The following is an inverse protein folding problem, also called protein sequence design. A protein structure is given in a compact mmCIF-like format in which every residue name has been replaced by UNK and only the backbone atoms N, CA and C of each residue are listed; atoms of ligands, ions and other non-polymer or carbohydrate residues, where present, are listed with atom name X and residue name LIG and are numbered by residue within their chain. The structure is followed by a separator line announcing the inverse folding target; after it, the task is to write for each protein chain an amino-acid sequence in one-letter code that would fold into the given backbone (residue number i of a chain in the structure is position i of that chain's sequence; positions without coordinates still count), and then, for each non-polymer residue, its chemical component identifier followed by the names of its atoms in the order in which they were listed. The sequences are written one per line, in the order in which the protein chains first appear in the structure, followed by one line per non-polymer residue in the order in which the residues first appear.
data_IF_814705709407
#
_entry.id   IF_814705709407
#
_cell.length_a   1.000
_cell.length_b   1.000
_cell.length_c   1.000
_cell.angle_alpha   90.00
_cell.angle_beta   90.00
_cell.angle_gamma   90.00
#
_symmetry.space_group_name_H-M   'P 1'
#
loop_
_entity.id
_entity.type
_entity.pdbx_description
1 polymer ?
#
# COMPACT_ATOMS: atom_id res chain seq x y z
N UNK A 1 0.07 11.69 15.11
CA UNK A 1 0.85 10.15 15.95
C UNK A 1 1.99 10.03 15.87
N UNK A 2 2.92 9.89 17.11
CA UNK A 2 4.48 9.66 17.29
C UNK A 2 4.78 8.67 16.42
N UNK A 3 4.79 8.20 15.54
CA UNK A 3 5.41 6.24 15.22
C UNK A 3 5.90 6.48 14.41
N UNK A 4 7.05 5.50 14.87
CA UNK A 4 8.11 5.53 13.55
C UNK A 4 8.49 4.22 12.93
N UNK A 5 8.68 3.35 11.86
CA UNK A 5 9.18 2.50 11.53
C UNK A 5 10.54 2.17 10.92
N UNK A 6 11.17 0.79 11.45
CA UNK A 6 12.72 1.08 11.02
C UNK A 6 12.67 0.41 9.76
N UNK A 7 13.07 1.06 8.84
CA UNK A 7 13.43 0.89 7.45
C UNK A 7 14.90 0.68 7.16
N UNK A 8 15.84 -0.39 7.32
CA UNK A 8 17.32 -1.23 7.54
C UNK A 8 17.97 -0.10 7.96
N UNK A 9 17.64 0.18 9.06
CA UNK A 9 18.40 0.84 10.17
C UNK A 9 17.95 2.41 10.22
N UNK A 10 17.26 2.87 9.26
CA UNK A 10 16.72 4.42 9.55
C UNK A 10 15.21 4.47 9.82
N UNK A 11 14.82 5.45 10.58
CA UNK A 11 13.47 5.70 10.52
C UNK A 11 12.47 6.38 10.01
N UNK A 12 11.41 5.58 9.29
CA UNK A 12 10.56 6.49 8.77
C UNK A 12 9.60 6.68 9.81
N UNK A 13 9.53 7.95 9.65
CA UNK A 13 8.53 9.23 10.62
C UNK A 13 7.33 9.09 9.90
N UNK A 14 6.18 8.80 11.33
CA UNK A 14 5.19 8.88 10.63
C UNK A 14 4.10 10.47 11.39
N UNK A 15 4.82 11.14 12.02
CA UNK A 15 4.37 12.51 12.46
C UNK A 15 3.61 13.38 11.94
N UNK A 16 4.40 13.11 10.36
CA UNK A 16 3.23 13.81 9.17
C UNK A 16 3.17 12.36 8.14
N UNK A 17 2.24 12.53 7.81
CA UNK A 17 1.37 11.51 7.23
C UNK A 17 2.29 11.33 5.17
N UNK A 18 2.26 10.19 4.87
CA UNK A 18 3.04 9.54 3.90
C UNK A 18 2.45 9.25 2.73
N UNK A 19 3.12 9.55 1.54
CA UNK A 19 2.09 9.40 -0.02
C UNK A 19 3.01 8.00 -0.06
N UNK A 20 2.33 7.04 -0.87
CA UNK A 20 2.69 5.73 -1.37
C UNK A 20 2.56 5.75 -2.92
N UNK A 21 3.39 5.74 -3.88
CA UNK A 21 2.73 5.87 -5.15
C UNK A 21 2.84 4.41 -5.33
N UNK A 22 1.25 4.10 -6.33
CA UNK A 22 1.38 2.76 -7.04
C UNK A 22 2.36 2.42 -8.18
N UNK A 23 3.12 1.42 -7.95
CA UNK A 23 3.75 0.96 -9.37
C UNK A 23 3.29 -0.25 -9.58
N UNK A 24 2.39 -0.82 -10.24
CA UNK A 24 1.50 -1.61 -10.63
C UNK A 24 2.46 -2.52 -12.56
N UNK A 25 2.97 -3.45 -11.77
CA UNK A 25 3.74 -4.10 -13.61
C UNK A 25 2.83 -5.28 -14.14
N UNK A 26 2.08 -4.91 -15.07
CA UNK A 26 0.92 -5.58 -16.43
C UNK A 26 1.38 -6.53 -16.89
N UNK A 27 0.39 -7.61 -17.38
CA UNK A 27 1.03 -8.34 -18.10
C UNK A 27 1.06 -8.31 -19.36
N UNK A 28 0.50 -7.44 -20.21
CA UNK A 28 1.21 -7.13 -21.39
C UNK A 28 2.17 -6.19 -22.06
N UNK A 29 3.20 -6.26 -20.59
CA UNK A 29 4.63 -5.97 -20.24
C UNK A 29 5.86 -7.31 -20.69
N UNK A 30 5.03 -8.35 -20.93
CA UNK A 30 6.04 -9.37 -21.07
C UNK A 30 6.07 -9.90 -22.62
N UNK A 31 5.15 -9.48 -23.42
CA UNK A 31 5.09 -10.06 -24.73
C UNK A 31 6.65 -9.46 -25.53
N UNK A 32 7.47 -10.30 -26.44
CA UNK A 32 8.55 -10.00 -26.50
C UNK A 32 8.62 -8.38 -27.22
N UNK A 33 7.85 -7.82 -28.22
CA UNK A 33 8.27 -6.43 -28.68
C UNK A 33 7.68 -5.08 -27.38
N UNK A 34 7.01 -5.65 -26.18
CA UNK A 34 7.00 -4.84 -25.24
C UNK A 34 7.86 -4.32 -24.33
N UNK A 35 8.39 -5.35 -24.14
CA UNK A 35 9.41 -5.43 -22.82
C UNK A 35 10.69 -4.52 -22.93
N UNK A 36 11.22 -3.77 -23.62
CA UNK A 36 11.48 -2.57 -23.73
C UNK A 36 10.82 -1.43 -23.25
N UNK A 37 9.50 -1.37 -23.59
CA UNK A 37 8.68 -0.26 -23.39
C UNK A 37 8.47 -0.53 -21.94
N UNK A 38 8.26 -1.61 -21.29
CA UNK A 38 7.43 -1.80 -20.23
C UNK A 38 8.76 -1.45 -19.09
N UNK A 39 9.67 -1.61 -19.56
CA UNK A 39 11.23 -1.60 -18.58
C UNK A 39 11.47 0.43 -18.38
N UNK A 40 11.10 0.51 -19.41
CA UNK A 40 11.12 2.07 -19.89
C UNK A 40 9.60 2.81 -18.50
N UNK A 41 8.54 2.12 -18.57
CA UNK A 41 7.62 2.48 -17.90
C UNK A 41 7.60 2.35 -16.64
N UNK A 42 8.21 1.23 -16.40
CA UNK A 42 8.54 1.45 -15.05
C UNK A 42 9.51 2.02 -14.11
N UNK A 43 10.47 2.67 -14.77
CA UNK A 43 11.15 3.48 -14.64
C UNK A 43 11.08 4.99 -14.75
N UNK A 44 10.24 4.84 -15.53
CA UNK A 44 9.76 6.76 -15.49
C UNK A 44 8.35 6.90 -14.54
N UNK A 45 7.52 5.49 -14.49
CA UNK A 45 6.60 5.85 -12.91
C UNK A 45 7.43 5.96 -11.54
N UNK A 46 8.32 5.11 -11.85
CA UNK A 46 9.09 4.89 -10.16
C UNK A 46 9.89 6.64 -10.42
N UNK A 47 10.35 6.76 -11.06
CA UNK A 47 11.11 8.73 -11.04
C UNK A 47 9.96 9.54 -10.88
N UNK A 48 9.22 9.50 -11.46
CA UNK A 48 7.31 10.25 -11.15
C UNK A 48 7.49 10.07 -9.81
N UNK A 49 7.09 8.86 -9.18
CA UNK A 49 6.46 8.67 -8.14
C UNK A 49 7.19 9.63 -6.75
N UNK A 50 9.31 9.82 -7.25
CA UNK A 50 9.26 10.28 -6.67
C UNK A 50 9.84 11.95 -6.54
N UNK A 51 9.85 12.23 -7.46
CA UNK A 51 9.76 13.89 -8.31
C UNK A 51 7.98 14.53 -7.79
N UNK A 52 7.34 13.85 -7.64
CA UNK A 52 5.59 14.47 -7.44
C UNK A 52 5.67 14.20 -5.42
N UNK A 53 7.05 13.91 -4.99
CA UNK A 53 7.26 14.30 -3.59
C UNK A 53 6.65 12.68 -2.42
N UNK A 54 6.01 11.56 -3.33
CA UNK A 54 6.24 9.99 -2.86
C UNK A 54 7.21 9.96 -2.23
N UNK A 55 6.71 9.73 -0.75
CA UNK A 55 7.96 8.61 -0.18
C UNK A 55 8.21 7.87 -0.19
N UNK A 56 7.43 6.56 -0.58
CA UNK A 56 7.45 4.97 -0.66
C UNK A 56 6.92 4.51 -2.02
N UNK A 57 7.33 3.79 -2.60
CA UNK A 57 7.11 2.98 -4.40
C UNK A 57 6.55 1.53 -4.09
N UNK A 58 5.28 1.35 -4.28
CA UNK A 58 4.17 0.21 -3.45
C UNK A 58 4.44 -0.74 -5.01
N UNK A 59 5.46 -1.58 -5.29
CA UNK A 59 5.29 -2.37 -6.36
C UNK A 59 4.43 -3.50 -6.51
N UNK A 60 3.54 -3.65 -7.23
CA UNK A 60 2.27 -4.85 -7.31
C UNK A 60 3.00 -5.25 -9.04
N UNK A 61 2.86 -6.86 -9.30
CA UNK A 61 3.29 -7.64 -9.73
C UNK A 61 1.61 -8.09 -10.80
N UNK A 62 0.80 -8.42 -9.03
CA UNK A 62 -0.62 -9.15 -9.56
C UNK A 62 -1.57 -7.89 -9.58
N UNK A 63 -2.39 -7.78 -10.23
CA UNK A 63 -3.95 -6.91 -10.28
C UNK A 63 -5.26 -7.57 -9.53
N UNK A 64 -5.06 -7.23 -8.19
CA UNK A 64 -6.49 -7.04 -7.68
C UNK A 64 -7.69 -6.78 -7.85
N UNK A 65 -8.38 -6.31 -9.17
CA UNK A 65 -9.16 -5.95 -9.64
C UNK A 65 -10.19 -7.40 -10.13
N UNK A 66 -11.36 -6.97 -9.54
CA UNK A 66 -12.45 -7.93 -9.70
C UNK A 66 -12.21 -8.01 -11.30
N UNK A 67 -12.53 -9.83 -11.94
CA UNK A 67 -12.22 -10.27 -13.40
C UNK A 67 -10.84 -10.04 -13.69
N UNK A 68 -9.36 -9.98 -12.65
CA UNK A 68 -8.13 -9.98 -13.28
C UNK A 68 -7.97 -11.32 -13.39
N UNK A 69 -7.15 -12.23 -14.25
CA UNK A 69 -7.08 -13.45 -14.22
C UNK A 69 -5.59 -13.74 -13.40
N UNK A 70 -5.59 -14.59 -12.43
CA UNK A 70 -5.00 -15.14 -11.37
C UNK A 70 -3.42 -14.99 -11.89
N UNK A 71 -2.43 -14.60 -11.49
CA UNK A 71 -1.09 -14.84 -11.69
C UNK A 71 -0.49 -15.76 -11.30
N UNK A 72 0.67 -16.52 -11.69
CA UNK A 72 1.23 -17.87 -10.89
C UNK A 72 2.26 -16.97 -10.21
N UNK A 73 2.84 -17.93 -9.07
CA UNK A 73 3.90 -17.56 -8.59
C UNK A 73 5.08 -17.18 -9.01
N UNK A 74 5.53 -17.61 -10.48
CA UNK A 74 6.56 -17.64 -10.82
C UNK A 74 6.54 -16.37 -12.18
N UNK A 75 5.47 -16.29 -12.50
CA UNK A 75 5.44 -15.18 -12.99
C UNK A 75 5.48 -14.12 -12.25
N UNK A 76 4.60 -13.33 -11.13
CA UNK A 76 4.78 -12.83 -9.75
C UNK A 76 6.65 -12.51 -9.68
N UNK A 77 6.79 -13.77 -9.55
CA UNK A 77 8.45 -13.71 -9.19
C UNK A 77 9.32 -12.70 -10.28
N UNK A 78 8.75 -13.13 -11.58
CA UNK A 78 10.09 -12.68 -12.99
C UNK A 78 9.36 -11.03 -12.98
N UNK A 79 8.38 -10.84 -12.22
CA UNK A 79 7.60 -9.44 -12.74
C UNK A 79 8.70 -8.53 -12.05
N UNK A 80 8.63 -9.25 -10.52
CA UNK A 80 9.37 -8.71 -9.64
C UNK A 80 10.59 -8.52 -9.54
N UNK A 81 11.30 -9.43 -9.85
CA UNK A 81 12.86 -9.11 -9.97
C UNK A 81 13.09 -8.55 -11.27
N UNK A 82 12.13 -8.40 -12.46
CA UNK A 82 12.44 -7.57 -13.27
C UNK A 82 12.54 -6.05 -12.69
N UNK A 83 11.26 -5.41 -12.24
CA UNK A 83 10.87 -4.27 -11.74
C UNK A 83 11.47 -3.80 -10.26
N UNK A 84 12.23 -4.70 -9.62
CA UNK A 84 13.22 -4.31 -8.56
C UNK A 84 14.33 -3.95 -8.78
N UNK A 85 15.29 -4.61 -9.71
CA UNK A 85 15.71 -4.52 -10.36
C UNK A 85 15.85 -3.23 -10.67
N UNK A 86 15.35 -2.63 -11.81
CA UNK A 86 15.23 -0.98 -12.09
C UNK A 86 15.12 -0.20 -11.60
N UNK A 87 14.05 -0.47 -10.24
CA UNK A 87 13.71 0.49 -9.40
C UNK A 87 15.36 0.63 -8.08
N UNK A 88 15.83 -0.37 -7.76
CA UNK A 88 17.06 -0.20 -7.26
C UNK A 88 18.35 0.37 -7.57
N UNK A 89 18.22 -0.04 -9.14
CA UNK A 89 19.59 0.83 -10.16
C UNK A 89 19.13 2.16 -10.31
N UNK A 90 18.19 2.64 -10.27
CA UNK A 90 17.83 3.87 -10.88
C UNK A 90 17.60 5.02 -9.43
N UNK A 91 16.99 4.20 -8.25
CA UNK A 91 17.06 4.86 -6.83
C UNK A 91 17.04 3.90 -5.78
N UNK A 92 18.75 3.99 -5.74
CA UNK A 92 18.84 3.20 -4.59
C UNK A 92 18.41 3.61 -3.05
N UNK A 93 17.95 4.49 -2.76
CA UNK A 93 18.18 5.16 -1.52
C UNK A 93 16.31 5.65 -1.42
N UNK A 94 15.72 4.76 -2.68
CA UNK A 94 14.24 5.13 -2.31
C UNK A 94 12.80 3.70 -1.50
N UNK A 95 12.67 4.41 -0.94
CA UNK A 95 11.57 3.06 0.27
C UNK A 95 10.91 2.54 -0.84
N UNK A 96 11.35 1.34 -0.88
CA UNK A 96 10.53 0.48 -1.79
C UNK A 96 9.23 -0.74 -1.14
N UNK A 97 8.26 -0.88 -1.30
CA UNK A 97 7.04 -1.90 -0.70
C UNK A 97 6.80 -2.66 -1.47
N UNK A 98 6.51 -3.84 -1.49
CA UNK A 98 6.45 -5.06 -2.39
C UNK A 98 4.61 -5.69 -1.87
N UNK A 99 3.66 -5.17 -3.46
CA UNK A 99 2.40 -5.78 -2.67
C UNK A 99 1.92 -7.30 -3.20
N UNK A 100 2.00 -8.06 -2.12
CA UNK A 100 2.69 -9.38 -2.25
C UNK A 100 2.07 -10.08 -1.23
N UNK A 101 0.85 -11.27 -1.54
CA UNK A 101 0.98 -12.28 -0.59
C UNK A 101 1.14 -13.19 -0.16
N UNK A 102 2.26 -13.82 -1.11
CA UNK A 102 3.25 -14.82 -1.16
C UNK A 102 4.04 -14.61 -0.13
N UNK A 103 4.40 -15.37 0.68
CA UNK A 103 5.23 -15.48 1.54
C UNK A 103 6.50 -15.84 1.13
N UNK A 104 6.81 -17.12 -0.02
CA UNK A 104 8.27 -17.15 -0.89
C UNK A 104 8.65 -16.23 -1.61
N UNK A 105 7.41 -15.29 -2.43
CA UNK A 105 7.71 -13.65 -2.45
C UNK A 105 8.07 -12.96 -2.04
N UNK A 106 7.90 -12.69 -1.09
CA UNK A 106 7.95 -11.72 0.28
C UNK A 106 9.11 -11.82 0.35
N UNK A 107 9.77 -13.22 0.85
CA UNK A 107 10.94 -13.98 1.01
C UNK A 107 12.00 -13.31 -0.05
N UNK A 108 12.13 -13.38 -1.28
CA UNK A 108 12.34 -13.22 -2.10
C UNK A 108 12.98 -12.02 -2.63
N UNK A 109 11.89 -11.05 -2.50
CA UNK A 109 12.40 -9.29 -2.57
C UNK A 109 12.95 -8.80 -1.99
N UNK A 110 12.91 -9.42 -0.43
CA UNK A 110 13.57 -8.52 0.91
C UNK A 110 15.01 -9.79 0.87
N UNK A 111 15.41 -10.51 0.03
CA UNK A 111 16.34 -11.46 0.75
C UNK A 111 17.57 -10.74 -0.85
N UNK A 112 16.86 -10.61 -1.95
CA UNK A 112 17.22 -10.44 -3.14
C UNK A 112 17.53 -8.74 -3.59
N UNK A 113 16.75 -8.29 -3.35
CA UNK A 113 16.66 -6.37 -3.57
C UNK A 113 16.46 -5.92 -2.49
N UNK A 114 16.66 -6.29 -1.05
CA UNK A 114 16.63 -5.34 0.09
C UNK A 114 15.34 -4.89 -0.17
N UNK A 115 13.98 -5.00 -0.41
CA UNK A 115 12.93 -4.51 0.01
C UNK A 115 12.79 -4.39 1.21
N UNK A 116 11.65 -3.11 1.49
CA UNK A 116 11.69 -2.50 2.99
C UNK A 116 10.40 -2.71 3.42
N UNK A 117 9.33 -2.79 2.86
CA UNK A 117 7.84 -3.08 3.33
C UNK A 117 7.30 -4.11 2.61
N UNK A 118 6.61 -4.98 3.55
CA UNK A 118 5.68 -5.67 2.39
C UNK A 118 4.40 -5.42 3.06
N UNK A 119 3.51 -5.26 1.74
CA UNK A 119 2.46 -4.82 1.57
C UNK A 119 1.17 -5.84 1.65
N UNK A 120 0.93 -6.33 2.27
CA UNK A 120 -0.33 -8.22 2.05
C UNK A 120 -1.98 -7.39 2.07
N UNK A 121 -2.25 -7.47 1.16
CA UNK A 121 -3.93 -7.00 1.30
C UNK A 121 -4.96 -8.55 1.19
N UNK A 122 -4.41 -9.69 1.05
CA UNK A 122 -4.57 -11.13 1.69
C UNK A 122 -5.22 -11.08 3.47
N UNK A 123 -5.03 -10.56 3.94
CA UNK A 123 -5.59 -10.22 5.57
C UNK A 123 -4.53 -10.96 6.46
N UNK A 124 -3.37 -11.47 5.60
CA UNK A 124 -1.84 -12.15 6.15
C UNK A 124 -2.75 -13.92 6.57
N UNK A 125 -1.76 -14.19 6.70
CA UNK A 125 -1.34 -15.63 6.89
C UNK A 125 -0.44 -16.01 8.08
N UNK A 126 -0.20 -17.14 8.92
CA UNK A 126 0.52 -17.69 9.44
C UNK A 126 1.79 -17.76 8.84
N UNK A 127 2.00 -18.24 7.83
CA UNK A 127 3.34 -18.48 6.95
C UNK A 127 4.01 -16.95 6.38
N UNK A 128 3.13 -15.61 6.41
CA UNK A 128 3.79 -14.82 5.71
C UNK A 128 3.93 -14.19 7.61
N UNK A 129 3.25 -14.27 8.21
CA UNK A 129 3.70 -13.77 9.36
C UNK A 129 5.02 -14.05 10.27
N UNK A 130 5.30 -15.52 9.81
CA UNK A 130 6.19 -16.43 9.94
C UNK A 130 7.72 -15.34 9.67
N UNK A 131 7.23 -15.35 8.32
CA UNK A 131 8.25 -14.78 6.97
C UNK A 131 8.92 -13.71 7.42
N UNK A 132 7.72 -11.99 7.38
CA UNK A 132 8.21 -10.74 8.14
C UNK A 132 8.91 -10.22 9.48
N UNK A 133 8.67 -11.46 10.09
CA UNK A 133 8.87 -11.35 11.76
C UNK A 133 10.76 -12.08 11.55
N UNK A 134 10.75 -13.11 10.68
CA UNK A 134 12.04 -14.13 9.83
C UNK A 134 13.09 -12.80 9.79
N UNK A 135 12.32 -12.09 8.96
CA UNK A 135 13.37 -10.77 8.16
C UNK A 135 13.28 -9.60 8.92
N UNK A 136 12.48 -9.46 9.66
CA UNK A 136 12.52 -8.32 10.46
C UNK A 136 12.52 -7.09 9.51
N UNK A 137 11.38 -6.90 8.86
CA UNK A 137 10.36 -5.91 7.63
C UNK A 137 9.58 -5.47 8.45
N UNK A 138 9.25 -4.08 7.40
CA UNK A 138 7.62 -3.61 8.38
C UNK A 138 6.65 -4.38 7.23
N UNK A 139 5.50 -4.36 7.96
CA UNK A 139 4.51 -5.33 7.41
C UNK A 139 3.12 -4.26 7.39
N UNK A 140 2.79 -4.42 6.02
CA UNK A 140 1.17 -4.07 6.32
C UNK A 140 0.23 -4.59 6.22
N UNK A 141 -0.63 -4.75 7.00
CA UNK A 141 -1.51 -5.44 7.22
C UNK A 141 -3.07 -5.46 6.87
N UNK A 142 -3.76 -5.88 5.76
CA UNK A 142 -4.79 -5.37 5.38
C UNK A 142 -5.72 -6.36 6.85
N UNK A 143 -6.96 -5.99 6.59
CA UNK A 143 -8.95 -6.33 7.00
C UNK A 143 -9.23 -5.86 5.97
N UNK A 144 -10.03 -7.41 5.63
CA UNK A 144 -11.10 -7.23 4.65
C UNK A 144 -12.13 -7.05 5.45
N UNK A 145 -12.66 -7.19 6.75
CA UNK A 145 -13.91 -7.44 6.75
C UNK A 145 -14.95 -5.87 6.93
N UNK A 146 -16.06 -6.07 6.50
CA UNK A 146 -16.86 -5.47 6.17
C UNK A 146 -17.38 -4.09 7.50
N UNK A 147 -17.27 -4.16 8.63
CA UNK A 147 -17.51 -2.95 9.46
C UNK A 147 -16.14 -3.01 10.27
N UNK A 148 -16.05 -1.57 11.22
CA UNK A 148 -15.01 -1.03 12.00
C UNK A 148 -15.18 -2.16 13.04
N UNK A 149 -16.43 -2.48 13.52
CA UNK A 149 -16.09 -3.33 14.68
C UNK A 149 -14.92 -4.45 14.47
N UNK A 150 -15.71 -5.36 13.51
CA UNK A 150 -14.80 -6.48 12.72
C UNK A 150 -13.51 -6.56 12.09
N UNK A 151 -13.19 -5.30 11.33
CA UNK A 151 -11.83 -4.89 11.58
C UNK A 151 -10.91 -4.56 12.91
N UNK A 152 -11.35 -3.95 13.82
CA UNK A 152 -10.80 -3.56 15.03
C UNK A 152 -10.57 -5.08 15.63
N UNK A 153 -11.32 -6.05 15.82
CA UNK A 153 -11.78 -7.55 16.44
C UNK A 153 -10.26 -7.91 15.56
N UNK A 154 -10.56 -8.08 13.96
CA UNK A 154 -9.70 -8.67 13.33
C UNK A 154 -8.48 -8.66 13.35
N UNK A 155 -7.68 -6.94 13.71
CA UNK A 155 -6.74 -6.59 13.84
C UNK A 155 -6.09 -6.55 15.08
N UNK A 156 -7.28 -6.82 16.43
CA UNK A 156 -6.45 -7.03 17.62
C UNK A 156 -6.33 -7.95 17.56
N UNK A 157 -6.77 -9.63 17.30
CA UNK A 157 -6.42 -11.03 16.75
C UNK A 157 -4.68 -11.02 16.36
N UNK A 158 -4.82 -10.66 14.93
CA UNK A 158 -3.54 -10.52 14.02
C UNK A 158 -2.18 -9.56 14.34
N UNK A 159 -2.74 -8.79 14.99
CA UNK A 159 -1.19 -7.91 15.62
C UNK A 159 -0.95 -8.51 17.19
N UNK A 160 -1.43 -9.28 17.66
CA UNK A 160 -1.19 -10.12 18.96
C UNK A 160 -0.58 -11.17 18.39
N UNK A 161 -0.74 -12.09 17.14
CA UNK A 161 0.54 -12.89 16.73
C UNK A 161 1.18 -12.55 16.00
N UNK A 162 1.25 -11.53 15.49
CA UNK A 162 2.59 -10.64 14.66
C UNK A 162 3.44 -10.68 16.08
N UNK A 163 3.25 -9.56 17.06
CA UNK A 163 3.80 -9.08 18.25
C UNK A 163 4.34 -10.63 19.14
N UNK A 164 3.63 -11.97 19.15
CA UNK A 164 4.22 -12.72 19.62
C UNK A 164 5.17 -13.77 18.69
N UNK A 165 5.28 -13.35 17.56
CA UNK A 165 6.50 -13.87 16.64
C UNK A 165 7.59 -12.70 16.81
N UNK A 166 7.30 -11.81 17.45
CA UNK A 166 8.52 -10.79 17.90
C UNK A 166 8.38 -9.45 16.67
N UNK A 167 7.56 -9.31 15.63
CA UNK A 167 6.99 -8.47 14.61
C UNK A 167 6.96 -6.99 15.26
N UNK A 168 7.33 -6.06 15.10
CA UNK A 168 7.70 -4.58 15.44
C UNK A 168 6.91 -3.94 14.97
N UNK A 169 7.35 -3.36 13.21
CA UNK A 169 6.88 -2.44 12.55
C UNK A 169 5.77 -3.10 11.99
N UNK A 170 4.60 -2.49 12.06
CA UNK A 170 3.12 -2.90 11.94
C UNK A 170 2.02 -2.12 11.34
N UNK A 171 1.75 -1.41 9.75
CA UNK A 171 0.66 -0.22 9.39
C UNK A 171 -0.35 -1.09 9.28
N UNK A 172 -1.56 -0.82 9.63
CA UNK A 172 -3.08 -1.21 9.59
C UNK A 172 -3.32 -0.62 8.14
N UNK A 173 -4.42 -1.56 7.15
CA UNK A 173 -4.88 -1.02 6.30
C UNK A 173 -6.37 -1.66 6.68
N UNK A 174 -7.49 -0.72 6.99
CA UNK A 174 -8.83 -1.08 6.72
C UNK A 174 -9.27 -1.89 5.70
N UNK A 175 -8.51 -1.77 4.20
CA UNK A 175 -9.02 -2.33 3.30
C UNK A 175 -9.89 -2.17 2.20
N UNK A 176 -9.87 -0.99 1.80
CA UNK A 176 -11.13 0.25 0.98
C UNK A 176 -11.02 -0.79 -0.23
N UNK A 177 -12.45 -1.37 -0.68
CA UNK A 177 -12.45 -2.03 -1.98
C UNK A 177 -12.54 -3.22 -1.69
N UNK A 178 -11.76 -3.87 -0.94
CA UNK A 178 -12.16 -5.21 -0.72
C UNK A 178 -12.72 -6.33 0.53
N UNK A 179 -13.45 -6.55 -0.51
CA UNK A 179 -14.73 -7.54 0.48
C UNK A 179 -16.24 -6.55 0.67
N UNK A 180 -16.02 -5.22 0.68
CA UNK A 180 -16.87 -4.59 0.66
C UNK A 180 -17.42 -3.88 0.00
N UNK A 181 -19.30 -3.34 0.63
CA UNK A 181 -20.12 -2.57 -0.74
C UNK A 181 -19.61 -1.20 -0.57
N UNK A 182 -20.16 -0.36 -1.27
CA UNK A 182 -20.02 1.31 -1.56
C UNK A 182 -20.30 1.46 0.05
N UNK A 183 -21.76 1.52 0.51
CA UNK A 183 -22.02 1.81 1.66
C UNK A 183 -20.78 1.42 3.00
N UNK A 184 -20.53 -0.14 2.81
CA UNK A 184 -19.54 -0.33 3.92
C UNK A 184 -18.13 0.20 3.65
N UNK A 185 -17.51 0.76 2.70
CA UNK A 185 -15.97 1.92 2.65
C UNK A 185 -16.80 2.68 3.03
N UNK A 186 -17.75 3.66 2.94
CA UNK A 186 -18.28 4.57 3.44
C UNK A 186 -18.31 5.05 4.94
N UNK A 187 -19.21 3.69 5.47
CA UNK A 187 -19.47 3.45 7.11
C UNK A 187 -18.42 3.15 7.81
N UNK A 188 -17.08 2.42 7.18
CA UNK A 188 -15.43 2.20 7.77
C UNK A 188 -15.14 3.45 7.22
N UNK A 189 -14.73 4.48 6.28
CA UNK A 189 -14.22 5.78 6.33
C UNK A 189 -14.45 6.53 7.23
N UNK A 190 -15.76 6.59 7.16
CA UNK A 190 -16.93 7.41 8.63
C UNK A 190 -16.25 7.32 10.09
N UNK A 191 -15.79 5.91 10.18
CA UNK A 191 -15.33 5.65 11.30
C UNK A 191 -13.91 5.67 11.80
N UNK A 192 -13.02 5.96 10.56
CA UNK A 192 -11.63 5.77 10.45
C UNK A 192 -10.78 6.08 12.14
N UNK A 193 -10.94 6.98 12.47
CA UNK A 193 -10.45 7.95 13.54
C UNK A 193 -10.44 6.37 15.05
N UNK A 194 -11.94 5.50 14.54
CA UNK A 194 -11.64 4.15 15.73
C UNK A 194 -10.02 3.41 16.03
N UNK A 195 -9.14 3.32 14.64
CA UNK A 195 -7.87 3.08 14.41
C UNK A 195 -7.22 3.55 15.39
N UNK A 196 -6.76 4.06 15.74
CA UNK A 196 -6.20 5.21 16.43
C UNK A 196 -5.77 4.60 18.26
N UNK A 197 -7.42 3.52 18.49
CA UNK A 197 -6.83 2.57 19.86
C UNK A 197 -5.74 1.57 19.88
N UNK A 198 -5.68 1.54 18.38
CA UNK A 198 -4.32 0.03 18.14
C UNK A 198 -3.21 0.93 18.05
N UNK A 199 -2.78 2.31 18.04
CA UNK A 199 -1.51 2.92 18.45
C UNK A 199 -0.39 2.54 17.58
N UNK A 200 -1.06 2.35 16.28
CA UNK A 200 -0.37 1.86 14.83
C UNK A 200 -0.73 2.69 14.03
N UNK A 201 -0.02 2.92 13.04
CA UNK A 201 0.07 3.87 11.64
C UNK A 201 -1.04 3.30 11.04
N UNK A 202 -1.95 4.15 10.06
CA UNK A 202 -3.23 3.54 9.65
C UNK A 202 -2.76 4.14 8.11
N UNK A 203 -2.47 3.01 6.89
CA UNK A 203 -2.52 2.92 5.59
C UNK A 203 -4.20 3.37 5.01
N UNK A 204 -4.25 4.03 4.15
CA UNK A 204 -5.66 4.15 3.60
C UNK A 204 -5.31 3.99 1.97
N UNK A 205 -6.07 3.36 1.09
CA UNK A 205 -5.79 3.31 -0.29
C UNK A 205 -7.16 3.55 -1.22
N UNK A 206 -8.08 4.62 -1.00
CA UNK A 206 -9.00 4.71 -1.93
C UNK A 206 -9.15 5.45 -3.08
N UNK A 207 -7.76 5.06 -3.42
CA UNK A 207 -7.73 6.10 -4.73
C UNK A 207 -8.09 5.46 -6.32
N UNK A 208 -8.99 5.93 -6.51
CA UNK A 208 -9.78 5.40 -7.95
C UNK A 208 -10.44 4.52 -7.70
N UNK A 209 -11.34 4.43 -6.84
CA UNK A 209 -11.66 3.15 -6.07
C UNK A 209 -13.14 2.94 -6.64
N UNK A 210 -13.85 1.53 -6.87
CA UNK A 210 -15.24 1.59 -7.10
C UNK A 210 -16.58 2.42 -6.03
N UNK A 211 -16.02 2.91 -4.84
CA UNK A 211 -16.61 3.65 -4.01
C UNK A 211 -16.48 5.35 -4.30
N UNK A 212 -15.58 5.78 -4.98
CA UNK A 212 -15.96 6.84 -5.87
C UNK A 212 -16.21 6.89 -7.07
N UNK A 213 -15.80 5.95 -7.92
CA UNK A 213 -16.72 6.24 -9.40
C UNK A 213 -18.05 5.80 -9.45
N UNK A 214 -18.11 4.53 -8.60
CA UNK A 214 -20.07 4.11 -8.49
C UNK A 214 -20.68 5.55 -7.74
N UNK A 215 -20.32 6.20 -6.81
CA UNK A 215 -21.18 7.44 -6.12
C UNK A 215 -21.14 8.13 -6.93
N UNK A 216 -20.10 8.71 -7.85
CA UNK A 216 -20.16 10.23 -8.54
C UNK A 216 -20.89 9.74 -10.15
N UNK A 217 -20.90 8.06 -10.38
CA UNK A 217 -21.37 7.86 -12.24
C UNK A 217 -20.58 8.59 -12.43
N UNK A 218 -19.58 8.02 -12.47
CA UNK A 218 -17.78 8.23 -13.57
C UNK A 218 -17.03 7.05 -13.57
N UNK A 219 -16.24 7.08 -14.70
CA UNK A 219 -15.33 6.07 -15.07
C UNK A 219 -14.10 6.33 -14.12
N UNK A 220 -13.68 5.42 -13.43
CA UNK A 220 -12.03 5.33 -12.77
C UNK A 220 -11.27 6.39 -13.36
N UNK A 221 -10.94 6.66 -14.41
CA UNK A 221 -10.10 7.29 -14.75
C UNK A 221 -10.57 9.23 -14.33
N UNK A 222 -11.64 9.33 -14.50
CA UNK A 222 -12.49 10.71 -13.76
C UNK A 222 -12.13 10.53 -12.40
N UNK A 223 -12.00 9.67 -11.40
CA UNK A 223 -12.20 9.48 -9.98
C UNK A 223 -11.27 10.52 -9.29
N UNK A 224 -10.20 11.38 -10.01
CA UNK A 224 -9.37 12.05 -9.39
C UNK A 224 -10.25 12.76 -8.50
N UNK A 225 -11.09 13.62 -8.79
CA UNK A 225 -11.48 14.69 -7.89
C UNK A 225 -11.88 14.26 -6.45
N UNK A 226 -12.64 12.99 -7.31
CA UNK A 226 -13.07 12.29 -5.62
C UNK A 226 -12.02 11.69 -4.85
N UNK A 227 -11.07 11.13 -5.30
CA UNK A 227 -9.97 10.38 -4.68
C UNK A 227 -9.40 11.59 -3.86
N UNK A 228 -9.34 12.78 -4.14
CA UNK A 228 -8.77 13.72 -3.44
C UNK A 228 -9.56 14.39 -2.42
N UNK A 229 -11.30 14.18 -2.55
CA UNK A 229 -11.93 14.69 -1.43
C UNK A 229 -11.29 13.34 -0.33
N UNK A 230 -11.82 12.31 -0.63
CA UNK A 230 -11.40 10.99 0.23
C UNK A 230 -10.57 10.87 0.57
N UNK A 231 -9.40 11.10 0.37
CA UNK A 231 -7.71 11.27 0.80
C UNK A 231 -7.41 12.95 1.58
N UNK A 232 -8.10 13.63 1.30
CA UNK A 232 -8.79 14.55 2.51
C UNK A 232 -9.22 14.42 3.91
N UNK A 233 -10.45 13.61 3.83
CA UNK A 233 -11.27 13.32 4.94
C UNK A 233 -10.34 11.93 5.81
N UNK A 234 -9.80 11.15 4.74
CA UNK A 234 -8.54 10.00 5.67
C UNK A 234 -7.62 10.70 6.42
N UNK A 235 -7.32 11.83 5.82
CA UNK A 235 -5.77 12.94 6.55
C UNK A 235 -6.64 13.12 8.22
N UNK A 236 -7.91 14.12 7.86
CA UNK A 236 -8.41 14.70 8.91
C UNK A 236 -8.93 13.32 10.01
N UNK A 237 -9.34 12.07 9.62
CA UNK A 237 -9.18 10.96 10.32
C UNK A 237 -8.09 10.15 11.06
N UNK A 238 -6.99 10.85 11.13
CA UNK A 238 -6.01 10.15 11.36
C UNK A 238 -4.90 9.12 10.04
N UNK A 239 -5.33 9.24 9.09
CA UNK A 239 -4.27 8.46 7.87
C UNK A 239 -3.18 8.66 8.21
N UNK A 240 -2.08 8.01 8.19
CA UNK A 240 -0.48 8.13 8.19
C UNK A 240 -0.17 7.58 6.94
N UNK A 241 -0.89 7.00 6.17
CA UNK A 241 -0.23 7.05 4.63
C UNK A 241 -1.55 6.73 3.81
N UNK A 242 -1.33 7.37 2.67
CA UNK A 242 -1.96 7.27 1.67
C UNK A 242 -1.40 6.49 0.29
N UNK A 243 -2.29 5.57 -0.14
CA UNK A 243 -1.70 4.55 -0.84
C UNK A 243 -2.33 5.49 -2.60
N UNK A 244 -1.70 5.57 -3.15
CA UNK A 244 -2.19 6.43 -4.40
C UNK A 244 -1.58 6.17 -5.62
N UNK A 245 -2.68 6.37 -6.89
CA UNK A 245 -2.27 6.48 -8.54
C UNK A 245 -1.67 7.79 -8.60
N UNK A 246 -2.47 9.42 -8.31
CA UNK A 246 -2.34 10.57 -8.68
C UNK A 246 -1.38 11.13 -7.24
N UNK A 247 0.02 11.06 -7.21
CA UNK A 247 0.82 11.35 -6.12
C UNK A 247 0.86 12.68 -5.86
N UNK A 248 1.30 13.87 -6.94
CA UNK A 248 1.39 14.62 -6.19
C UNK A 248 0.01 15.12 -5.87
N UNK A 249 -1.59 15.33 -6.46
CA UNK A 249 -2.04 15.33 -5.78
C UNK A 249 -2.47 14.65 -4.29
N UNK A 250 -2.08 13.55 -3.83
CA UNK A 250 -1.55 13.40 -2.40
C UNK A 250 -1.27 14.30 -1.53
N UNK A 251 0.17 14.33 -2.24
CA UNK A 251 0.80 15.14 -1.32
C UNK A 251 0.29 16.48 -1.23
N UNK A 252 0.01 17.24 -2.47
CA UNK A 252 -0.73 18.40 -2.26
C UNK A 252 -1.94 18.23 -0.68
N UNK A 253 -2.64 17.56 -0.73
CA UNK A 253 -3.95 17.04 0.22
C UNK A 253 -2.87 17.23 1.68
N UNK A 254 -1.46 16.08 1.77
CA UNK A 254 -0.88 16.04 3.20
C UNK A 254 -0.44 17.27 3.62
N UNK A 255 0.25 18.38 2.31
CA UNK A 255 0.52 19.72 2.60
C UNK A 255 -0.28 20.65 3.12
N UNK A 256 -1.92 20.54 2.72
CA UNK A 256 -2.66 21.16 2.74
C UNK A 256 -3.69 21.04 4.22
N UNK A 257 -3.84 19.90 4.80
CA UNK A 257 -3.88 18.98 5.98
C UNK A 257 -3.02 19.39 6.71
N UNK A 258 -1.63 19.53 6.66
CA UNK A 258 -0.72 19.83 7.90
C UNK A 258 -1.10 21.38 8.11
N UNK A 259 -1.56 22.19 7.70
CA UNK A 259 -1.73 23.53 7.93
C UNK A 259 -2.92 23.82 8.88
N UNK A 260 -4.11 22.93 8.73
CA UNK A 260 -5.01 23.08 8.78
C UNK A 260 -5.02 22.37 10.77
N UNK A 261 -3.97 21.49 11.00
CA UNK A 261 -3.37 20.82 12.08
C UNK A 261 -2.45 21.72 13.17
N UNK A 262 -2.50 23.45 12.96
CA UNK A 262 -2.12 24.28 13.76
C UNK A 262 -2.66 24.69 15.35
#
# INVERSE_FOLDING_TARGET
MDYTINVKGRLLDFSEPRVMGILNVTPDSFYADSRAATKQAVVERARQIVAEGGTIIDVGACSTRPGSMPVSQEEETARLRMALRLVRQEMPEAVVSVDTFRPEVAGMTVEEFGVDIINDISGGSPDMYRMVSRLRVPYILTSQQPTMRDILLDFADKVQQLRDLGQQDIILDPGFGFGKTVEQNYAVLNQLEQLQVMTLPVLVGVSRKSMIYKALDVTPDEALNGTTVLNTVALAKGASVLRVHDVREAVECVQLSNRLTV
#
